data_IF_026799223153
#
_entry.id   IF_026799223153
#
_cell.length_a   1.000
_cell.length_b   1.000
_cell.length_c   1.000
_cell.angle_alpha   90.00
_cell.angle_beta   90.00
_cell.angle_gamma   90.00
#
_symmetry.space_group_name_H-M   'P 1'
#
loop_
_entity.id
_entity.type
_entity.pdbx_description
1 polymer ?
#
# COMPACT_ATOMS: atom_id res chain seq x y z
N UNK A 1 24.03 4.59 -2.44
CA UNK A 1 23.98 5.59 -3.87
C UNK A 1 24.29 6.84 -2.34
N UNK A 2 23.42 6.81 -1.01
CA UNK A 2 24.02 7.89 -0.16
C UNK A 2 25.70 8.08 -0.14
N UNK A 3 26.22 7.25 0.31
CA UNK A 3 27.95 7.34 0.75
C UNK A 3 28.82 7.92 -0.94
N UNK A 4 28.36 7.64 -1.73
CA UNK A 4 28.60 7.78 -3.75
C UNK A 4 27.68 8.89 -4.09
N UNK A 5 27.37 10.15 -2.67
CA UNK A 5 26.73 11.68 -3.28
C UNK A 5 25.62 11.75 -4.21
N UNK A 6 25.05 10.09 -4.50
CA UNK A 6 24.24 10.47 -5.64
C UNK A 6 22.98 11.43 -5.57
N UNK A 7 23.02 12.38 -4.73
CA UNK A 7 21.95 13.14 -4.49
C UNK A 7 21.26 13.84 -5.77
N UNK A 8 22.25 14.15 -6.32
CA UNK A 8 22.14 14.85 -7.89
C UNK A 8 21.09 14.37 -8.60
N UNK A 9 21.11 12.87 -8.86
CA UNK A 9 20.50 12.20 -9.68
C UNK A 9 19.58 12.82 -8.90
N UNK A 10 18.57 13.17 -8.10
CA UNK A 10 17.56 13.37 -7.33
C UNK A 10 16.69 14.39 -8.25
N UNK A 11 18.08 15.16 -8.13
CA UNK A 11 17.37 16.46 -9.43
C UNK A 11 17.11 16.47 -10.44
N UNK A 12 17.33 15.60 -11.07
CA UNK A 12 16.67 15.28 -12.67
C UNK A 12 15.67 14.70 -12.75
N UNK A 13 15.04 14.36 -11.78
CA UNK A 13 13.58 14.19 -11.52
C UNK A 13 12.81 14.86 -11.80
N UNK A 14 12.48 15.85 -12.55
CA UNK A 14 11.26 16.65 -13.17
C UNK A 14 9.73 16.61 -12.62
N UNK A 15 8.77 16.77 -12.24
CA UNK A 15 7.73 16.78 -11.92
C UNK A 15 7.30 16.16 -12.61
N UNK A 16 7.19 16.21 -14.12
CA UNK A 16 6.62 15.79 -15.53
C UNK A 16 6.94 13.99 -15.04
N UNK A 17 8.10 14.00 -14.85
CA UNK A 17 8.71 12.40 -14.64
C UNK A 17 7.89 11.36 -13.57
N UNK A 18 7.78 12.24 -12.43
CA UNK A 18 7.42 11.93 -11.20
C UNK A 18 5.70 11.89 -11.72
N UNK A 19 5.40 12.77 -12.12
CA UNK A 19 3.87 12.51 -12.31
C UNK A 19 3.50 11.04 -13.44
N UNK A 20 4.45 11.55 -14.64
CA UNK A 20 3.94 10.12 -15.71
C UNK A 20 4.10 8.52 -15.42
N UNK A 21 5.11 8.55 -14.29
CA UNK A 21 5.48 7.16 -13.40
C UNK A 21 4.35 7.13 -13.00
N UNK A 22 4.17 8.15 -11.65
CA UNK A 22 3.37 7.32 -11.08
C UNK A 22 1.96 7.34 -11.49
N UNK A 23 1.60 7.73 -12.44
CA UNK A 23 0.35 7.65 -13.15
C UNK A 23 0.34 6.48 -14.03
N UNK A 24 1.29 5.96 -14.51
CA UNK A 24 1.55 4.75 -14.93
C UNK A 24 1.22 3.40 -14.03
N UNK A 25 2.33 3.70 -12.71
CA UNK A 25 1.83 2.70 -11.84
C UNK A 25 0.57 2.59 -11.46
N UNK A 26 -0.51 3.75 -11.30
CA UNK A 26 -1.08 3.89 -11.02
C UNK A 26 -1.90 2.88 -11.70
N UNK A 27 -2.26 3.13 -13.18
CA UNK A 27 -3.12 1.90 -14.09
C UNK A 27 -2.63 0.70 -14.00
N UNK A 28 -1.34 0.55 -13.79
CA UNK A 28 -0.67 -1.33 -13.00
C UNK A 28 -1.53 -1.72 -12.23
N UNK A 29 -1.78 -0.95 -11.06
CA UNK A 29 -2.18 -1.45 -9.72
C UNK A 29 -3.93 -1.56 -9.95
N UNK A 30 -4.08 -0.31 -10.43
CA UNK A 30 -5.91 -0.43 -10.58
C UNK A 30 -6.02 -1.94 -12.08
N UNK A 31 -5.14 -1.94 -12.39
CA UNK A 31 -5.94 -3.74 -13.76
C UNK A 31 -5.62 -4.18 -12.75
N UNK A 32 -4.48 -4.66 -11.86
CA UNK A 32 -4.19 -5.69 -11.00
C UNK A 32 -5.12 -5.88 -10.01
N UNK A 33 -5.86 -4.47 -9.74
CA UNK A 33 -7.13 -4.94 -8.77
C UNK A 33 -8.12 -5.27 -9.40
N UNK A 34 -8.24 -5.58 -10.40
CA UNK A 34 -9.65 -5.69 -11.40
C UNK A 34 -10.08 -6.99 -11.22
N UNK A 35 -8.63 -8.06 -10.97
CA UNK A 35 -8.90 -9.36 -10.52
C UNK A 35 -9.94 -9.91 -9.58
N UNK A 36 -9.51 -8.82 -8.43
CA UNK A 36 -9.90 -9.48 -7.56
C UNK A 36 -10.83 -8.62 -6.88
N UNK A 37 -11.15 -7.49 -7.51
CA UNK A 37 -12.62 -6.65 -7.90
C UNK A 37 -13.79 -7.81 -8.07
N UNK A 38 -13.13 -8.61 -9.26
CA UNK A 38 -14.66 -9.39 -10.00
C UNK A 38 -14.39 -10.60 -9.50
N UNK A 39 -13.56 -11.17 -8.05
CA UNK A 39 -13.38 -12.14 -7.67
C UNK A 39 -13.02 -13.37 -8.91
N UNK A 40 -12.22 -13.33 -9.38
CA UNK A 40 -10.98 -14.09 -10.86
C UNK A 40 -10.16 -14.84 -10.38
N UNK A 41 -9.75 -16.37 -10.31
CA UNK A 41 -8.97 -16.40 -9.80
C UNK A 41 -7.89 -17.29 -10.85
N UNK A 42 -6.60 -17.69 -10.79
CA UNK A 42 -5.70 -18.48 -10.88
C UNK A 42 -5.60 -18.05 -12.47
N UNK A 43 -5.55 -16.02 -12.73
CA UNK A 43 -5.48 -16.05 -13.81
C UNK A 43 -3.91 -16.16 -14.29
N UNK A 44 -2.88 -16.30 -15.51
CA UNK A 44 -2.01 -16.29 -15.94
C UNK A 44 -0.57 -15.29 -15.44
N UNK A 45 0.15 -15.60 -14.92
CA UNK A 45 1.35 -14.63 -14.39
C UNK A 45 2.42 -13.76 -15.97
N UNK A 46 1.41 -12.81 -15.84
CA UNK A 46 2.43 -12.15 -17.49
C UNK A 46 3.35 -10.85 -16.90
N UNK A 47 4.50 -11.28 -17.34
CA UNK A 47 5.89 -10.57 -16.55
C UNK A 47 6.33 -10.45 -18.34
N UNK A 48 7.09 -8.95 -18.22
CA UNK A 48 7.47 -8.37 -19.16
C UNK A 48 6.95 -7.29 -20.09
N UNK A 49 7.56 -6.80 -21.10
CA UNK A 49 6.75 -5.58 -21.51
C UNK A 49 5.54 -5.86 -22.16
N UNK A 50 4.31 -4.76 -22.41
CA UNK A 50 3.15 -4.60 -22.60
C UNK A 50 2.50 -5.68 -21.23
N UNK A 51 2.55 -6.25 -20.03
CA UNK A 51 1.82 -7.46 -19.51
C UNK A 51 0.83 -6.42 -19.03
N UNK A 52 0.28 -5.30 -18.91
CA UNK A 52 -0.52 -4.54 -18.56
C UNK A 52 -1.91 -5.23 -19.76
N UNK A 53 -1.34 -4.91 -21.46
CA UNK A 53 -2.89 -4.96 -21.86
C UNK A 53 -3.08 -6.83 -21.96
N UNK A 54 -1.55 -7.46 -21.40
CA UNK A 54 -1.99 -9.30 -21.15
C UNK A 54 -3.18 -9.50 -20.72
N UNK A 55 -2.46 -8.69 -18.80
CA UNK A 55 -3.54 -8.61 -18.16
C UNK A 55 -4.79 -8.39 -18.27
N UNK A 56 -4.98 -7.11 -19.16
CA UNK A 56 -6.94 -6.62 -18.99
C UNK A 56 -7.35 -8.22 -20.04
N UNK A 57 -6.69 -8.25 -21.03
CA UNK A 57 -7.49 -9.43 -22.55
C UNK A 57 -7.56 -10.39 -21.28
N UNK A 58 -6.84 -11.17 -20.42
CA UNK A 58 -6.61 -12.37 -19.69
C UNK A 58 -8.21 -12.17 -18.88
N UNK A 59 -8.18 -11.04 -17.99
CA UNK A 59 -9.62 -10.55 -16.82
C UNK A 59 -10.57 -10.63 -17.90
N UNK A 60 -10.37 -9.28 -19.16
CA UNK A 60 -11.85 -9.87 -19.95
C UNK A 60 -12.25 -11.00 -20.63
N UNK A 61 -11.24 -12.28 -20.40
CA UNK A 61 -11.54 -13.10 -21.19
C UNK A 61 -12.13 -14.64 -20.07
N UNK A 62 -11.72 -14.30 -18.77
CA UNK A 62 -12.31 -14.62 -17.89
C UNK A 62 -13.56 -14.39 -17.00
N UNK A 63 -14.12 -13.06 -17.42
CA UNK A 63 -15.24 -12.43 -17.29
C UNK A 63 -16.49 -13.44 -17.45
N UNK A 64 -17.11 -13.64 -18.54
CA UNK A 64 -18.11 -14.59 -18.67
C UNK A 64 -18.32 -16.09 -17.91
N UNK A 65 -16.57 -16.60 -17.25
CA UNK A 65 -16.82 -17.94 -16.93
C UNK A 65 -16.54 -17.92 -15.38
N UNK A 66 -15.98 -16.85 -15.08
CA UNK A 66 -15.41 -17.19 -13.30
C UNK A 66 -16.11 -15.73 -12.38
N UNK A 67 -17.05 -15.07 -12.88
CA UNK A 67 -17.22 -14.02 -11.78
C UNK A 67 -18.65 -14.30 -10.81
N UNK A 68 -17.28 -13.86 -10.01
CA UNK A 68 -18.04 -14.30 -8.71
C UNK A 68 -19.23 -12.72 -7.78
N UNK A 69 -20.51 -12.86 -8.30
CA UNK A 69 -21.28 -11.83 -8.21
C UNK A 69 -21.61 -11.46 -6.52
N UNK A 70 -21.08 -12.14 -6.11
CA UNK A 70 -21.26 -11.68 -4.12
C UNK A 70 -19.47 -11.19 -4.42
N UNK A 71 -18.44 -11.03 -4.98
CA UNK A 71 -17.16 -10.63 -4.37
C UNK A 71 -17.67 -9.34 -5.26
N UNK A 72 -18.11 -8.95 -6.19
CA UNK A 72 -18.23 -7.86 -6.98
C UNK A 72 -19.29 -6.58 -6.43
N UNK A 73 -20.47 -7.74 -5.75
CA UNK A 73 -21.04 -6.90 -4.90
C UNK A 73 -20.42 -6.16 -3.57
N UNK A 74 -19.58 -6.67 -2.86
CA UNK A 74 -19.00 -6.58 -1.69
C UNK A 74 -18.20 -5.56 -1.98
N UNK A 75 -16.96 -5.79 -3.33
CA UNK A 75 -16.55 -4.43 -3.63
C UNK A 75 -16.89 -3.49 -3.87
N UNK A 76 -18.11 -3.40 -4.64
CA UNK A 76 -18.92 -2.11 -5.19
C UNK A 76 -19.72 -1.46 -4.44
N UNK A 77 -20.07 -2.44 -2.94
CA UNK A 77 -20.82 -1.52 -1.92
C UNK A 77 -19.88 -1.31 -1.13
N UNK A 78 -18.35 -1.43 -1.20
CA UNK A 78 -17.23 -0.91 -0.31
C UNK A 78 -16.80 0.47 -0.78
N UNK A 79 -16.45 0.69 -1.99
CA UNK A 79 -16.07 1.32 -2.79
C UNK A 79 -17.15 2.63 -2.76
N UNK A 80 -18.61 2.39 -2.75
CA UNK A 80 -19.33 3.86 -2.53
C UNK A 80 -19.12 4.00 -1.35
N UNK A 81 -18.86 2.75 -0.13
CA UNK A 81 -19.35 3.10 1.31
C UNK A 81 -17.80 4.41 1.78
N UNK A 82 -16.86 3.73 1.05
CA UNK A 82 -15.18 4.23 1.07
C UNK A 82 -15.53 6.14 0.43
N UNK A 83 -16.05 6.40 -1.31
CA UNK A 83 -16.19 7.25 -1.91
C UNK A 83 -17.37 8.06 -0.70
N UNK A 84 -18.57 8.00 -0.43
CA UNK A 84 -19.17 8.62 0.60
C UNK A 84 -18.63 9.03 1.20
N UNK A 85 -18.04 8.29 2.36
CA UNK A 85 -17.34 8.10 3.63
C UNK A 85 -16.30 9.70 3.73
N UNK A 86 -15.39 9.79 2.17
CA UNK A 86 -14.55 10.72 2.19
C UNK A 86 -15.42 11.69 1.55
N UNK A 87 -16.36 11.72 0.85
CA UNK A 87 -16.44 12.91 -0.01
C UNK A 87 -18.05 13.69 0.34
N UNK A 88 -18.69 12.95 1.12
CA UNK A 88 -19.80 13.50 2.15
C UNK A 88 -19.79 13.62 3.56
N UNK A 89 -19.46 12.34 3.83
CA UNK A 89 -19.44 12.19 5.58
C UNK A 89 -18.00 13.00 6.13
N UNK A 90 -17.17 13.26 5.68
CA UNK A 90 -15.88 13.86 6.23
C UNK A 90 -16.43 15.40 5.86
N UNK A 91 -16.22 15.77 4.99
CA UNK A 91 -16.85 16.99 5.28
C UNK A 91 -18.04 17.94 5.84
N UNK A 92 -19.08 16.39 6.43
CA UNK A 92 -19.98 17.07 7.31
C UNK A 92 -18.99 17.05 8.56
N UNK A 93 -18.78 15.98 8.75
CA UNK A 93 -17.71 15.66 10.30
C UNK A 93 -17.32 17.06 10.40
N UNK A 94 -16.28 17.20 9.50
CA UNK A 94 -15.59 18.59 10.26
C UNK A 94 -16.02 19.62 10.67
N UNK A 95 -17.57 19.86 9.37
CA UNK A 95 -18.37 21.40 9.91
C UNK A 95 -18.95 21.07 10.83
N UNK A 96 -19.76 20.14 10.88
CA UNK A 96 -20.82 19.89 12.52
C UNK A 96 -20.21 19.77 13.68
N UNK A 97 -18.96 18.82 14.01
CA UNK A 97 -18.67 18.51 15.01
C UNK A 97 -17.41 19.13 15.03
N UNK A 98 -16.54 19.68 14.31
CA UNK A 98 -15.28 20.54 14.69
C UNK A 98 -13.87 19.30 14.68
N UNK A 99 -14.23 18.61 14.51
CA UNK A 99 -13.30 17.45 15.00
C UNK A 99 -11.98 17.78 13.68
N UNK A 100 -11.01 17.92 13.88
CA UNK A 100 -10.34 17.91 12.82
C UNK A 100 -9.06 16.42 12.28
N UNK A 101 -9.85 15.29 13.32
CA UNK A 101 -9.21 13.98 12.41
C UNK A 101 -10.18 13.62 11.74
N UNK A 102 -9.48 12.81 10.47
CA UNK A 102 -10.40 12.03 9.41
C UNK A 102 -10.64 10.91 10.19
N UNK A 103 -12.09 10.99 9.98
CA UNK A 103 -12.68 9.65 10.51
C UNK A 103 -11.93 8.09 9.50
N UNK A 104 -11.93 6.95 10.23
CA UNK A 104 -11.00 5.92 9.29
C UNK A 104 -12.36 5.14 9.07
N UNK A 105 -12.29 5.23 8.14
CA UNK A 105 -13.54 4.77 7.03
C UNK A 105 -12.93 3.17 6.43
N UNK A 106 -11.97 3.21 6.18
CA UNK A 106 -10.98 2.14 6.01
C UNK A 106 -11.17 0.95 6.92
N UNK A 107 -10.95 1.42 7.84
CA UNK A 107 -10.53 0.25 9.38
C UNK A 107 -12.23 0.21 9.78
N UNK A 108 -13.70 0.93 9.93
CA UNK A 108 -14.40 0.89 9.39
C UNK A 108 -15.15 -0.69 8.89
N UNK A 109 -14.73 -0.14 7.75
CA UNK A 109 -15.28 -1.07 6.64
C UNK A 109 -14.65 -2.53 6.91
N UNK A 110 -13.28 -2.38 7.36
CA UNK A 110 -12.79 -3.63 7.40
C UNK A 110 -13.57 -4.64 8.18
N UNK A 111 -13.71 -3.87 9.85
CA UNK A 111 -14.50 -4.57 10.68
C UNK A 111 -15.88 -4.77 10.40
N UNK A 112 -16.42 -4.25 9.58
CA UNK A 112 -18.04 -4.78 9.26
C UNK A 112 -17.80 -6.13 8.14
N UNK A 113 -17.14 -5.54 7.07
CA UNK A 113 -17.22 -6.87 6.07
C UNK A 113 -17.01 -7.96 6.81
N UNK A 114 -15.43 -7.96 7.55
CA UNK A 114 -15.35 -8.79 8.48
C UNK A 114 -16.29 -10.02 9.70
N UNK A 115 -16.59 -9.13 9.60
CA UNK A 115 -18.17 -9.25 10.87
C UNK A 115 -19.25 -9.77 10.02
N UNK A 116 -19.22 -9.50 8.95
CA UNK A 116 -20.63 -9.83 8.04
C UNK A 116 -20.13 -11.30 7.37
N UNK A 117 -19.13 -11.18 7.20
CA UNK A 117 -18.75 -12.59 5.96
C UNK A 117 -18.63 -13.60 7.18
N UNK A 118 -18.10 -13.60 8.55
CA UNK A 118 -17.85 -14.43 9.70
C UNK A 118 -19.37 -15.02 9.65
N UNK A 119 -20.07 -13.97 9.87
CA UNK A 119 -21.84 -14.13 10.37
C UNK A 119 -22.71 -15.01 9.31
N UNK A 120 -22.41 -14.88 7.58
CA UNK A 120 -23.25 -14.84 6.81
C UNK A 120 -22.33 -15.91 6.35
N UNK A 121 -21.08 -16.30 6.62
CA UNK A 121 -19.97 -17.58 6.19
C UNK A 121 -19.92 -17.69 4.46
N UNK A 122 -19.52 -16.16 3.90
CA UNK A 122 -19.32 -15.87 2.92
C UNK A 122 -18.51 -16.73 1.78
N UNK A 123 -17.27 -17.53 2.60
CA UNK A 123 -16.34 -18.25 1.89
C UNK A 123 -17.29 -19.50 1.41
N UNK A 124 -17.56 -20.44 2.60
CA UNK A 124 -18.74 -21.67 2.43
C UNK A 124 -19.65 -21.44 1.44
N UNK A 125 -20.49 -20.64 1.31
CA UNK A 125 -21.53 -20.42 0.90
C UNK A 125 -21.08 -19.28 -0.48
N UNK A 126 -20.57 -18.80 -1.00
CA UNK A 126 -19.76 -18.07 -1.89
C UNK A 126 -19.35 -18.02 -3.01
N UNK A 127 -18.27 -18.95 -2.20
CA UNK A 127 -16.31 -19.04 -2.53
C UNK A 127 -15.81 -17.93 -2.75
N UNK A 128 -16.23 -17.08 -1.76
CA UNK A 128 -15.84 -15.75 -1.74
C UNK A 128 -14.12 -15.87 -1.52
N UNK A 129 -13.37 -15.27 -1.96
CA UNK A 129 -11.97 -15.52 -1.10
C UNK A 129 -11.26 -15.11 -0.32
N UNK A 130 -10.93 -15.49 0.98
CA UNK A 130 -10.84 -14.82 1.77
C UNK A 130 -8.84 -14.90 2.25
N UNK A 131 -8.64 -14.11 3.28
CA UNK A 131 -7.47 -13.87 3.70
C UNK A 131 -6.93 -15.51 4.30
N UNK A 132 -7.84 -16.03 5.12
CA UNK A 132 -7.34 -17.37 5.38
C UNK A 132 -6.25 -17.17 6.70
N UNK A 133 -5.20 -18.24 7.15
CA UNK A 133 -4.52 -18.20 7.93
C UNK A 133 -3.47 -17.33 8.19
N UNK A 134 -3.31 -16.77 9.28
CA UNK A 134 -2.48 -15.21 9.17
C UNK A 134 -1.47 -16.15 10.19
N UNK A 135 -0.07 -16.19 9.67
CA UNK A 135 0.98 -16.66 11.04
C UNK A 135 1.05 -15.42 12.00
N UNK A 136 0.67 -15.64 13.32
CA UNK A 136 0.65 -14.92 14.33
C UNK A 136 2.05 -14.89 14.68
N UNK A 137 2.35 -13.80 15.68
CA UNK A 137 3.97 -13.86 16.64
C UNK A 137 4.74 -12.82 15.56
N UNK A 138 5.66 -12.92 15.98
CA UNK A 138 6.92 -12.43 15.74
C UNK A 138 7.85 -13.05 14.23
N UNK A 139 8.04 -12.45 13.36
CA UNK A 139 8.56 -13.55 12.24
C UNK A 139 10.20 -13.56 12.48
N UNK A 140 11.18 -15.08 12.91
CA UNK A 140 11.87 -15.38 13.49
C UNK A 140 12.90 -14.93 12.31
N UNK A 141 14.14 -14.12 12.74
CA UNK A 141 15.11 -12.83 12.10
C UNK A 141 15.83 -14.41 11.24
N UNK A 142 15.64 -14.12 9.88
CA UNK A 142 16.67 -14.83 8.81
C UNK A 142 17.67 -14.08 7.69
N UNK A 143 18.71 -14.80 7.87
CA UNK A 143 19.48 -13.70 7.10
C UNK A 143 19.41 -14.28 5.34
N UNK A 144 19.61 -13.12 4.82
CA UNK A 144 18.97 -12.95 3.18
C UNK A 144 20.09 -14.36 2.91
N UNK A 145 19.37 -14.85 1.89
CA UNK A 145 20.81 -16.03 0.73
C UNK A 145 20.95 -15.00 -0.32
N UNK A 146 22.60 -15.38 -0.25
CA UNK A 146 23.39 -14.29 0.00
C UNK A 146 24.17 -14.90 -1.92
N UNK A 147 23.71 -16.03 -2.03
CA UNK A 147 23.56 -16.61 -3.66
C UNK A 147 22.45 -16.05 -4.37
N UNK A 148 21.38 -15.15 -4.69
CA UNK A 148 20.98 -14.77 -5.11
C UNK A 148 21.04 -13.15 -5.55
N UNK A 149 21.86 -12.82 -4.42
CA UNK A 149 22.27 -11.17 -4.52
C UNK A 149 23.01 -10.64 -6.04
N UNK A 150 23.59 -11.70 -6.70
CA UNK A 150 24.32 -11.20 -8.34
C UNK A 150 22.69 -11.43 -8.97
N UNK A 151 21.93 -12.11 -9.57
CA UNK A 151 21.12 -12.01 -9.95
C UNK A 151 19.76 -10.87 -9.29
N UNK A 152 19.74 -10.45 -8.60
CA UNK A 152 19.31 -9.18 -7.66
C UNK A 152 19.61 -7.94 -8.27
N UNK A 153 21.09 -7.59 -8.21
CA UNK A 153 21.16 -6.15 -8.46
C UNK A 153 20.53 -5.27 -9.46
N UNK A 154 20.48 -6.19 -10.66
CA UNK A 154 19.88 -5.00 -11.49
C UNK A 154 18.28 -4.48 -10.81
N UNK A 155 17.43 -5.38 -10.57
CA UNK A 155 16.10 -5.38 -10.20
C UNK A 155 16.45 -4.30 -8.92
N UNK A 156 17.57 -4.39 -8.04
CA UNK A 156 17.43 -3.71 -6.61
C UNK A 156 18.25 -2.16 -7.08
N UNK A 157 19.06 -1.82 -7.69
CA UNK A 157 19.02 -0.63 -8.40
C UNK A 157 18.13 0.06 -9.13
N UNK A 158 17.42 -0.48 -9.90
CA UNK A 158 16.28 -0.32 -10.37
C UNK A 158 15.02 0.25 -9.39
N UNK A 159 14.53 -0.78 -8.56
CA UNK A 159 13.90 -0.26 -7.46
C UNK A 159 14.33 0.86 -6.41
N UNK A 160 15.37 1.25 -6.22
CA UNK A 160 15.92 1.70 -5.27
C UNK A 160 16.32 3.28 -5.88
N UNK A 161 16.17 3.07 -6.98
CA UNK A 161 16.17 4.82 -7.98
C UNK A 161 14.68 5.12 -7.37
N UNK A 162 13.98 4.54 -7.69
CA UNK A 162 12.53 4.81 -7.90
C UNK A 162 12.32 5.01 -6.49
N UNK A 163 12.41 4.33 -5.06
CA UNK A 163 12.12 4.50 -3.80
C UNK A 163 12.42 6.01 -3.32
N UNK A 164 13.94 6.17 -3.82
CA UNK A 164 14.56 7.64 -3.13
C UNK A 164 13.94 8.37 -4.04
N UNK A 165 13.58 8.17 -5.19
CA UNK A 165 12.86 9.89 -6.11
C UNK A 165 11.39 9.73 -5.51
N UNK A 166 10.55 9.06 -5.29
CA UNK A 166 9.45 9.17 -4.66
C UNK A 166 9.46 9.75 -3.29
N UNK A 167 10.39 9.13 -2.60
CA UNK A 167 10.74 9.76 -0.96
C UNK A 167 11.01 11.33 -0.97
N UNK A 168 11.86 11.43 -1.84
CA UNK A 168 12.55 12.69 -2.15
C UNK A 168 11.45 13.76 -2.63
N UNK A 169 10.70 13.21 -3.47
CA UNK A 169 9.95 14.23 -4.22
C UNK A 169 8.81 14.59 -3.00
N UNK A 170 8.02 13.58 -1.93
CA UNK A 170 7.43 13.77 -1.12
C UNK A 170 7.97 14.45 0.26
N UNK A 171 8.95 14.88 0.71
CA UNK A 171 10.28 15.75 1.57
C UNK A 171 9.78 17.07 0.99
N UNK A 172 9.92 17.09 -0.09
CA UNK A 172 9.68 18.74 -1.21
C UNK A 172 8.66 19.01 -1.33
N UNK A 173 7.40 18.31 -1.29
CA UNK A 173 6.08 18.77 -1.29
C UNK A 173 5.66 19.42 0.17
N UNK A 174 6.58 18.53 1.02
CA UNK A 174 5.92 18.81 2.46
C UNK A 174 6.90 20.20 3.07
N UNK A 175 8.02 19.86 2.96
CA UNK A 175 8.73 20.66 2.83
C UNK A 175 8.49 22.19 2.67
N UNK A 176 8.21 22.23 1.10
CA UNK A 176 7.61 23.71 0.67
C UNK A 176 6.00 24.04 1.45
N UNK A 177 5.34 23.07 1.90
CA UNK A 177 4.47 23.10 1.97
C UNK A 177 4.00 24.19 3.54
N UNK A 178 5.38 23.53 4.23
CA UNK A 178 5.07 23.97 5.51
C UNK A 178 6.58 24.83 6.15
N UNK A 179 7.33 25.23 4.83
CA UNK A 179 8.38 26.09 4.78
C UNK A 179 9.47 25.99 5.38
N UNK A 180 10.01 24.16 5.89
CA UNK A 180 10.94 23.85 6.27
C UNK A 180 11.98 23.22 5.12
N UNK A 181 13.10 23.78 5.65
CA UNK A 181 14.34 22.88 4.36
C UNK A 181 14.51 21.29 4.82
N UNK A 182 14.45 20.31 3.32
CA UNK A 182 14.85 19.34 3.60
C UNK A 182 16.20 19.02 2.92
N UNK A 183 16.78 18.20 3.34
CA UNK A 183 18.36 17.77 2.88
C UNK A 183 18.33 16.21 2.12
N UNK A 184 18.59 15.92 1.01
CA UNK A 184 18.08 15.17 0.22
C UNK A 184 19.56 13.87 0.29
N UNK A 185 20.41 14.57 0.85
CA UNK A 185 21.78 13.46 1.61
C UNK A 185 21.09 12.46 2.67
N UNK A 186 20.53 13.40 3.55
CA UNK A 186 20.12 13.02 5.18
C UNK A 186 19.53 11.94 4.98
N UNK A 187 17.99 12.25 3.76
CA UNK A 187 17.09 11.16 3.64
C UNK A 187 17.66 10.14 2.64
N UNK A 188 18.49 10.18 2.08
CA UNK A 188 19.10 8.98 1.40
C UNK A 188 19.96 7.95 2.51
N UNK A 189 20.19 8.76 3.34
CA UNK A 189 21.52 7.51 4.59
C UNK A 189 20.20 7.38 5.04
N UNK A 190 19.16 8.10 5.74
CA UNK A 190 18.11 7.37 6.53
C UNK A 190 17.43 5.82 5.82
N UNK A 191 17.02 5.97 4.41
CA UNK A 191 16.63 5.09 3.49
C UNK A 191 17.65 4.04 3.53
N UNK A 192 18.80 4.13 3.46
CA UNK A 192 20.26 3.33 3.21
C UNK A 192 20.37 2.78 4.64
N UNK A 193 20.01 2.94 5.52
CA UNK A 193 20.05 2.47 6.67
C UNK A 193 18.69 1.65 7.02
N UNK A 194 17.49 2.35 6.87
CA UNK A 194 16.29 1.29 6.83
C UNK A 194 16.41 0.07 5.96
N UNK A 195 17.12 0.66 4.81
CA UNK A 195 17.12 -1.08 3.74
C UNK A 195 17.84 -1.90 4.02
N UNK A 196 19.03 -1.39 5.04
CA UNK A 196 19.87 -2.42 5.47
C UNK A 196 19.61 -3.27 6.74
N UNK A 197 18.61 -2.88 7.44
CA UNK A 197 17.89 -3.41 8.69
C UNK A 197 16.90 -4.51 8.13
N UNK A 198 16.52 -4.30 6.86
CA UNK A 198 14.93 -4.77 6.70
C UNK A 198 15.17 -5.96 6.38
N UNK A 199 16.14 -6.37 5.61
CA UNK A 199 16.19 -7.99 4.86
C UNK A 199 16.67 -9.18 6.15
N UNK A 200 16.49 -8.48 7.81
CA UNK A 200 17.25 -9.48 8.70
C UNK A 200 15.25 -10.22 8.76
N UNK A 201 14.22 -9.41 8.65
CA UNK A 201 12.88 -9.56 8.63
C UNK A 201 12.40 -10.78 6.89
N UNK A 202 11.60 -11.30 7.24
CA UNK A 202 10.69 -11.47 5.59
C UNK A 202 10.01 -10.19 5.24
N UNK A 203 10.55 -9.08 4.68
CA UNK A 203 9.61 -7.63 4.10
C UNK A 203 10.36 -7.43 2.76
N UNK A 204 9.45 -7.10 2.00
CA UNK A 204 9.76 -6.61 0.46
C UNK A 204 10.49 -4.89 0.86
N UNK A 205 11.19 -4.55 -0.48
CA UNK A 205 11.33 -2.98 -0.48
C UNK A 205 10.70 -1.46 -0.03
N UNK A 206 10.54 -0.63 1.17
CA UNK A 206 10.20 -0.49 1.91
C UNK A 206 10.16 1.15 1.06
N UNK A 207 8.74 1.93 0.65
CA UNK A 207 9.09 3.20 0.66
C UNK A 207 7.95 4.23 1.51
N UNK A 208 8.16 5.14 1.43
CA UNK A 208 6.89 6.47 1.89
C UNK A 208 5.49 5.95 1.02
N UNK A 209 4.59 6.39 1.87
CA UNK A 209 3.60 6.49 1.26
C UNK A 209 2.79 8.03 1.37
N UNK A 210 1.99 8.03 0.51
CA UNK A 210 1.61 9.57 0.22
C UNK A 210 0.45 9.49 0.92
N UNK A 211 -0.67 8.85 0.90
CA UNK A 211 -2.09 8.79 1.42
C UNK A 211 -1.76 8.68 2.72
N UNK A 212 -0.87 7.58 3.73
CA UNK A 212 -0.30 8.10 5.25
C UNK A 212 -0.18 9.28 5.53
N UNK A 213 0.79 9.70 5.32
CA UNK A 213 1.56 11.23 5.49
C UNK A 213 0.73 11.99 5.21
N UNK A 214 -0.19 12.14 4.37
CA UNK A 214 -1.32 13.31 4.07
C UNK A 214 -1.98 13.52 5.45
N UNK A 215 -2.69 11.92 5.21
CA UNK A 215 -3.44 12.20 6.58
C UNK A 215 -2.89 11.81 7.84
N UNK A 216 -1.59 11.75 8.55
CA UNK A 216 -1.05 12.25 9.67
C UNK A 216 -0.94 13.86 9.82
N UNK A 217 -0.59 14.11 8.49
CA UNK A 217 -0.49 15.70 8.59
C UNK A 217 -2.33 16.59 8.55
N UNK A 218 -2.96 16.02 8.29
CA UNK A 218 -4.05 16.53 8.39
C UNK A 218 -4.81 16.15 9.66
N UNK A 219 -4.16 15.45 10.27
CA UNK A 219 -4.66 15.15 11.51
C UNK A 219 -3.34 15.99 12.49
N UNK A 220 -2.56 16.67 12.23
CA UNK A 220 -2.37 17.69 12.64
C UNK A 220 -0.58 17.29 13.80
N UNK A 221 -0.37 15.86 13.02
CA UNK A 221 1.07 15.72 13.75
C UNK A 221 2.29 16.44 13.16
N UNK A 222 3.32 16.40 14.32
CA UNK A 222 4.59 17.66 13.64
C UNK A 222 5.47 16.61 14.23
N UNK A 223 5.72 15.64 14.87
CA UNK A 223 6.63 15.26 14.93
C UNK A 223 6.91 13.15 14.46
N UNK A 224 7.92 12.68 14.40
CA UNK A 224 7.94 11.67 13.92
C UNK A 224 7.71 10.27 15.45
N UNK A 225 7.34 10.72 16.13
CA UNK A 225 6.93 10.33 17.37
C UNK A 225 5.56 9.47 17.36
N UNK A 226 4.92 9.99 16.25
CA UNK A 226 3.66 9.47 15.70
C UNK A 226 4.12 8.10 14.80
N UNK A 227 5.01 7.99 14.50
CA UNK A 227 4.91 6.87 13.81
C UNK A 227 5.83 5.33 14.62
N UNK A 228 5.94 5.67 15.89
CA UNK A 228 6.58 4.77 17.08
C UNK A 228 5.51 4.47 17.78
N UNK A 229 4.32 5.30 17.55
CA UNK A 229 2.58 4.86 18.35
C UNK A 229 2.13 4.04 17.51
N UNK A 230 2.24 4.42 15.64
CA UNK A 230 1.64 3.39 14.53
C UNK A 230 2.24 2.37 14.58
N UNK A 231 3.46 2.06 14.75
CA UNK A 231 4.14 0.42 14.66
C UNK A 231 3.57 -0.21 15.60
N UNK A 232 3.50 0.79 16.86
CA UNK A 232 2.79 0.03 18.41
C UNK A 232 1.80 -1.03 18.03
N UNK A 233 0.85 -0.25 17.28
CA UNK A 233 -0.60 -0.63 17.09
C UNK A 233 -0.08 -1.45 16.15
N UNK A 234 0.01 -1.85 14.75
CA UNK A 234 0.68 -2.60 13.82
C UNK A 234 0.75 -3.69 14.40
N UNK A 235 2.10 -3.62 15.31
CA UNK A 235 2.46 -4.92 15.78
C UNK A 235 1.18 -5.90 17.07
N UNK A 236 0.27 -4.61 17.56
CA UNK A 236 -0.40 -5.54 18.58
C UNK A 236 -1.80 -5.82 17.36
N UNK A 237 -2.02 -5.53 16.74
CA UNK A 237 -2.51 -5.96 15.31
C UNK A 237 -2.78 -7.13 15.10
N UNK A 238 -1.01 -7.60 14.54
CA UNK A 238 -0.51 -8.61 13.84
C UNK A 238 -0.56 -10.02 15.35
N UNK A 239 -0.10 -9.31 16.32
CA UNK A 239 0.21 -10.28 17.59
C UNK A 239 -1.08 -10.78 18.36
N UNK A 240 -2.18 -9.99 18.10
CA UNK A 240 -2.90 -10.45 18.80
C UNK A 240 -4.22 -10.30 18.05
N UNK A 241 -4.75 -9.45 16.94
CA UNK A 241 -6.00 -9.42 16.11
C UNK A 241 -6.27 -10.41 14.87
N UNK A 242 -4.92 -10.91 14.08
CA UNK A 242 -4.69 -11.39 13.05
C UNK A 242 -5.37 -12.38 12.90
N UNK A 243 -6.10 -13.29 13.95
CA UNK A 243 -6.78 -14.10 13.87
C UNK A 243 -8.36 -13.88 13.68
N UNK A 244 -8.70 -12.33 13.90
CA UNK A 244 -10.03 -12.09 13.67
C UNK A 244 -10.46 -11.26 11.83
N UNK A 245 -9.15 -11.46 11.09
CA UNK A 245 -9.26 -10.99 9.56
C UNK A 245 -8.85 -12.34 9.22
N UNK A 246 -9.08 -13.61 9.37
CA UNK A 246 -9.23 -14.77 8.99
C UNK A 246 -10.13 -14.59 7.76
N UNK A 247 -11.49 -14.80 8.38
CA UNK A 247 -12.58 -13.95 7.38
C UNK A 247 -13.08 -13.16 6.19
N UNK A 248 -11.56 -12.02 6.65
CA UNK A 248 -11.94 -10.96 5.62
C UNK A 248 -11.66 -11.41 4.12
N UNK A 249 -12.84 -10.58 3.51
CA UNK A 249 -13.32 -11.33 2.02
C UNK A 249 -11.96 -10.13 1.43
N UNK A 250 -11.10 -10.98 0.46
CA UNK A 250 -9.95 -10.97 0.15
C UNK A 250 -10.42 -9.80 -1.86
#
# INVERSE_FOLDING_TARGET
MAFLRLEFVTAYFSDAVVGGFSTGAAFHVFVSQLKDFFGLEDLPRRIGAGNLFFKLYDIVLAIPEQLNQTVMLISLLGLLFLVLGKHYVNPWFKNTLKISVPPPFELVLLLFVTGLSAYCHFHSRHNVPIVGELATGFPIPTLPTFSLVPHLIPHAITISIVVAAIHISLAKIFGKRYNYETDPGQELYALGFSSLFSPVFPMYPVACSLSRTAVSVEAGTKTQLSTIFSSVIIAAVILYFGRLLRTLPM
#
